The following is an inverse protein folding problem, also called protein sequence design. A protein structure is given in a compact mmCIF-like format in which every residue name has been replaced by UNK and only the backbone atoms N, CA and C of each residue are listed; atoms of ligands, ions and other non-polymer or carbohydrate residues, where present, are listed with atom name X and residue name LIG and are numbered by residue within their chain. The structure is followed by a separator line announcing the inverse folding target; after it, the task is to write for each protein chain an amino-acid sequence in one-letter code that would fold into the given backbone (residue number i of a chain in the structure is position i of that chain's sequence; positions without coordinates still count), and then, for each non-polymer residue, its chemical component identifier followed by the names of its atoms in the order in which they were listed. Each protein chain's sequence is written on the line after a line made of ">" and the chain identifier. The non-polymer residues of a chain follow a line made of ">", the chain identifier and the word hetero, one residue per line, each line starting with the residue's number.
data_IF_951667792230
#
_entry.id   IF_951667792230
#
_cell.length_a   1.000
_cell.length_b   1.000
_cell.length_c   1.000
_cell.angle_alpha   90.00
_cell.angle_beta   90.00
_cell.angle_gamma   90.00
#
_symmetry.space_group_name_H-M   'P 1'
#
loop_
_entity.id
_entity.type
_entity.pdbx_description
1 polymer ?
#
# COMPACT_ATOMS: atom_id res chain seq x y z
N UNK A 1 0.53 -16.93 0.00
CA UNK A 1 1.47 -16.18 -0.28
C UNK A 1 1.62 -15.03 -1.71
N UNK A 2 1.20 -15.39 -2.63
CA UNK A 2 2.01 -15.20 -3.87
C UNK A 2 0.40 -13.74 -5.00
N UNK A 3 -0.61 -13.81 -3.65
CA UNK A 3 -1.37 -12.89 -3.73
C UNK A 3 -0.69 -11.26 -3.20
N UNK A 4 -0.15 -11.61 -1.92
CA UNK A 4 0.77 -10.54 -1.27
C UNK A 4 1.60 -9.65 -1.57
N UNK A 5 2.53 -10.34 -2.49
CA UNK A 5 3.21 -10.38 -3.04
C UNK A 5 3.32 -9.46 -4.15
N UNK A 6 2.21 -10.03 -4.67
CA UNK A 6 1.50 -9.65 -6.28
C UNK A 6 1.13 -7.90 -5.95
N UNK A 7 0.22 -7.76 -5.04
CA UNK A 7 -0.23 -6.35 -4.01
C UNK A 7 0.82 -5.54 -3.98
N UNK A 8 1.68 -5.85 -3.10
CA UNK A 8 2.70 -5.33 -2.82
C UNK A 8 3.66 -4.69 -4.05
N UNK A 9 3.91 -5.24 -5.12
CA UNK A 9 4.65 -4.73 -6.33
C UNK A 9 3.60 -4.10 -6.91
N UNK A 10 2.36 -3.80 -7.21
CA UNK A 10 1.50 -3.22 -7.68
C UNK A 10 1.14 -1.81 -6.64
N UNK A 11 1.32 -1.83 -5.53
CA UNK A 11 1.79 -0.90 -4.39
C UNK A 11 3.26 -0.06 -5.05
N UNK A 12 3.69 -0.87 -5.30
CA UNK A 12 5.11 0.21 -5.87
C UNK A 12 4.85 0.61 -7.06
N UNK A 13 4.58 0.00 -8.08
CA UNK A 13 4.29 0.45 -8.97
C UNK A 13 3.63 1.72 -9.18
N UNK A 14 2.32 2.00 -8.66
CA UNK A 14 1.23 2.85 -8.01
C UNK A 14 2.03 3.90 -7.59
N UNK A 15 2.90 3.72 -6.85
CA UNK A 15 3.90 4.55 -5.99
C UNK A 15 4.70 5.42 -6.83
N UNK A 16 5.50 4.71 -7.83
CA UNK A 16 6.36 5.39 -8.64
C UNK A 16 5.74 6.03 -9.87
N UNK A 17 4.78 5.55 -10.29
CA UNK A 17 3.64 6.19 -11.25
C UNK A 17 2.97 7.70 -10.41
N UNK A 18 2.88 7.61 -9.43
CA UNK A 18 1.93 8.93 -8.67
C UNK A 18 3.06 9.79 -8.38
N UNK A 19 4.42 9.57 -8.09
CA UNK A 19 5.95 10.10 -7.76
C UNK A 19 6.54 10.83 -9.37
N UNK A 20 5.99 10.47 -10.14
CA UNK A 20 6.50 10.70 -11.87
C UNK A 20 5.27 11.44 -12.09
N UNK A 21 4.43 11.33 -12.29
CA UNK A 21 3.15 12.26 -12.06
C UNK A 21 3.02 13.63 -11.49
N UNK A 22 3.95 13.37 -10.24
CA UNK A 22 3.63 14.49 -9.21
C UNK A 22 4.89 15.46 -9.62
N UNK A 23 5.76 14.62 -10.24
CA UNK A 23 7.27 15.46 -11.01
C UNK A 23 7.17 16.45 -11.94
N UNK A 24 6.57 15.46 -12.80
CA UNK A 24 6.17 16.10 -14.00
C UNK A 24 5.12 17.23 -13.93
N UNK A 25 3.88 17.20 -13.73
CA UNK A 25 2.80 17.79 -13.74
C UNK A 25 2.60 18.99 -12.65
N UNK A 26 3.23 18.85 -11.21
CA UNK A 26 3.67 19.96 -9.92
C UNK A 26 2.29 20.10 -9.02
N UNK A 27 1.44 18.91 -9.52
CA UNK A 27 0.04 19.21 -9.24
C UNK A 27 -0.19 18.58 -7.27
N UNK A 28 -0.29 19.81 -6.71
CA UNK A 28 -0.90 19.43 -5.12
C UNK A 28 -1.87 17.84 -5.59
N UNK A 29 -2.89 17.71 -5.82
CA UNK A 29 -3.88 16.39 -6.06
C UNK A 29 -3.07 15.25 -6.57
N UNK A 30 -1.78 15.23 -6.80
CA UNK A 30 -1.02 14.11 -7.04
C UNK A 30 -0.46 13.49 -5.54
N UNK A 31 0.23 14.53 -4.88
CA UNK A 31 0.38 13.97 -3.67
C UNK A 31 -0.64 14.20 -2.91
N UNK A 32 -1.99 14.48 -2.70
CA UNK A 32 -3.00 14.04 -2.19
C UNK A 32 -3.23 12.71 -2.75
N UNK A 33 -3.15 12.15 -3.70
CA UNK A 33 -3.82 10.61 -4.21
C UNK A 33 -2.32 9.78 -3.40
N UNK A 34 -1.04 10.21 -3.97
CA UNK A 34 -0.42 9.53 -3.00
C UNK A 34 -0.18 9.01 -1.43
N UNK A 35 -0.68 10.66 -0.44
CA UNK A 35 -0.96 10.30 0.83
C UNK A 35 -2.04 9.27 0.83
N UNK A 36 -3.48 8.68 0.54
CA UNK A 36 -4.54 8.35 0.26
C UNK A 36 -3.89 6.99 0.10
N UNK A 37 -2.64 6.54 -1.35
CA UNK A 37 -2.63 5.22 -1.31
C UNK A 37 -1.76 4.79 -0.12
N UNK A 38 -0.55 5.90 0.15
CA UNK A 38 0.49 5.36 1.28
C UNK A 38 -1.00 4.99 2.91
N UNK A 39 -2.01 5.52 2.85
CA UNK A 39 -2.93 5.49 4.21
C UNK A 39 -3.56 4.11 3.92
N UNK A 40 -4.04 3.88 2.69
CA UNK A 40 -4.51 2.56 2.40
C UNK A 40 -3.35 1.40 2.26
N UNK A 41 -2.28 1.34 2.03
CA UNK A 41 -0.99 0.47 2.50
C UNK A 41 -0.73 0.57 3.77
N UNK A 42 -1.23 1.34 4.40
CA UNK A 42 -0.72 1.55 5.93
C UNK A 42 -1.75 0.42 6.62
N UNK A 43 -3.10 0.79 5.91
CA UNK A 43 -4.31 0.04 6.64
C UNK A 43 -4.21 -1.59 5.98
N UNK A 44 -3.68 -1.81 5.11
CA UNK A 44 -3.72 -2.78 4.77
C UNK A 44 -2.29 -4.03 5.16
N UNK A 45 -1.47 -3.62 5.37
CA UNK A 45 0.08 -3.80 6.88
C UNK A 45 -0.99 -4.47 7.79
N UNK A 46 -1.54 -2.86 8.45
CA UNK A 46 -2.23 -3.17 9.68
C UNK A 46 -2.87 -4.48 9.35
N UNK A 47 -4.07 -4.67 8.74
CA UNK A 47 -5.01 -5.66 8.44
C UNK A 47 -4.21 -7.46 8.40
N UNK A 48 -3.28 -6.93 7.19
CA UNK A 48 -2.03 -8.53 7.34
C UNK A 48 -1.98 -9.21 8.45
N UNK A 49 -0.83 -7.66 9.34
CA UNK A 49 -0.12 -8.16 10.61
C UNK A 49 -1.39 -8.70 11.92
N UNK A 50 -2.85 -8.45 11.68
CA UNK A 50 -3.98 -8.50 12.44
C UNK A 50 -4.20 -9.72 11.94
N UNK A 51 -4.35 -10.53 10.57
CA UNK A 51 -4.51 -12.08 10.51
C UNK A 51 -4.07 -12.96 10.37
N UNK A 52 -2.37 -12.20 10.58
CA UNK A 52 -1.01 -13.25 11.02
C UNK A 52 -1.11 -13.00 12.56
N UNK A 53 -1.54 -12.78 13.24
CA UNK A 53 -1.95 -12.89 14.46
C UNK A 53 -3.05 -13.51 15.52
N UNK A 54 -3.87 -12.73 14.64
CA UNK A 54 -4.99 -14.26 15.10
C UNK A 54 -4.70 -15.36 14.61
N UNK A 55 -4.16 -16.03 13.72
CA UNK A 55 -3.63 -16.94 12.78
C UNK A 55 -3.27 -17.78 13.42
N UNK A 56 -1.82 -17.21 14.64
CA UNK A 56 -0.68 -17.53 15.78
C UNK A 56 -1.87 -17.93 16.65
N UNK A 57 -2.72 -16.67 16.99
CA UNK A 57 -3.60 -17.20 18.53
C UNK A 57 -4.37 -18.28 18.19
N UNK A 58 -5.24 -18.53 16.95
CA UNK A 58 -6.11 -19.75 17.00
C UNK A 58 -5.16 -21.00 16.38
N UNK A 59 -4.45 -20.46 15.93
CA UNK A 59 -3.32 -22.51 16.19
C UNK A 59 -2.42 -22.66 17.62
N UNK A 60 -2.18 -21.82 18.64
CA UNK A 60 -2.19 -22.55 20.03
C UNK A 60 -3.47 -22.66 20.96
#
# INVERSE_FOLDING_TARGET
>A
MIVIRLTVIVLIIAAFILLGLYVYSQDKKYLHILKRLAQLAGWFLLFVMLLFFVSRVLRI
#
